data_IF_513087197032
#
_entry.id   IF_513087197032
#
_cell.length_a   1.000
_cell.length_b   1.000
_cell.length_c   1.000
_cell.angle_alpha   90.00
_cell.angle_beta   90.00
_cell.angle_gamma   90.00
#
_symmetry.space_group_name_H-M   'P 1'
#
loop_
_entity.id
_entity.type
_entity.pdbx_description
1 polymer ?
#
# COMPACT_ATOMS: atom_id res chain seq x y z
N UNK A 1 -46.66 -21.23 5.97
CA UNK A 1 -46.10 -20.72 6.98
C UNK A 1 -44.76 -19.89 6.22
N UNK A 2 -45.25 -18.56 5.56
CA UNK A 2 -44.97 -17.34 4.64
C UNK A 2 -44.89 -16.18 5.86
N UNK A 3 -44.30 -15.65 6.55
CA UNK A 3 -43.79 -14.30 7.17
C UNK A 3 -42.74 -13.87 7.51
N UNK A 4 -41.73 -13.78 7.34
CA UNK A 4 -40.35 -12.95 8.20
C UNK A 4 -39.71 -12.15 6.78
N UNK A 5 -39.98 -11.80 5.81
CA UNK A 5 -38.58 -10.85 4.92
C UNK A 5 -39.78 -9.51 4.39
N UNK A 6 -39.86 -8.88 5.62
CA UNK A 6 -40.15 -7.33 4.65
C UNK A 6 -40.18 -6.09 6.01
N UNK A 7 -38.82 -5.92 6.43
CA UNK A 7 -38.52 -4.73 6.96
C UNK A 7 -37.15 -4.10 6.50
N UNK A 8 -36.88 -4.49 5.55
CA UNK A 8 -35.17 -3.82 5.42
C UNK A 8 -35.56 -2.06 5.11
N UNK A 9 -35.50 -1.04 6.06
CA UNK A 9 -36.20 0.33 5.61
C UNK A 9 -34.37 0.21 4.03
N UNK A 10 -36.00 1.30 3.31
CA UNK A 10 -35.98 1.54 2.21
C UNK A 10 -34.54 2.35 2.36
N UNK A 11 -33.52 2.90 3.05
CA UNK A 11 -32.28 3.14 2.78
C UNK A 11 -31.08 1.95 2.81
N UNK A 12 -31.35 0.71 3.53
CA UNK A 12 -30.49 -0.03 3.18
C UNK A 12 -30.64 -0.90 1.30
N UNK A 13 -31.85 -0.60 1.09
CA UNK A 13 -32.08 -1.50 -0.49
C UNK A 13 -31.54 -0.66 -1.56
N UNK A 14 -31.68 1.03 -0.62
CA UNK A 14 -30.97 1.83 -1.85
C UNK A 14 -29.71 1.91 -1.63
N UNK A 15 -29.23 1.84 -0.68
CA UNK A 15 -27.33 1.78 -0.23
C UNK A 15 -26.87 0.62 -0.97
N UNK A 16 -27.71 -0.75 -0.57
CA UNK A 16 -26.87 -1.81 -1.22
C UNK A 16 -26.60 -1.97 -3.00
N UNK A 17 -27.64 -1.33 -3.33
CA UNK A 17 -28.18 -1.22 -4.61
C UNK A 17 -27.20 0.49 -5.32
N UNK A 18 -26.96 1.01 -4.30
CA UNK A 18 -26.09 2.33 -4.91
C UNK A 18 -24.54 1.60 -4.49
N UNK A 19 -24.45 0.72 -3.68
CA UNK A 19 -22.85 -0.03 -3.56
C UNK A 19 -22.74 -0.76 -5.27
N UNK A 20 -23.79 -1.15 -5.08
CA UNK A 20 -23.94 -2.52 -6.83
C UNK A 20 -23.83 -1.16 -7.90
N UNK A 21 -24.07 -0.15 -7.91
CA UNK A 21 -24.08 0.75 -9.29
C UNK A 21 -22.54 1.49 -9.06
N UNK A 22 -21.70 1.61 -8.28
CA UNK A 22 -20.53 2.05 -8.16
C UNK A 22 -19.84 0.96 -7.80
N UNK A 23 -20.39 -0.04 -8.17
CA UNK A 23 -19.65 -0.96 -8.36
C UNK A 23 -18.43 -1.39 -9.89
N UNK A 24 -16.98 -0.78 -9.09
CA UNK A 24 -16.29 -0.45 -10.34
C UNK A 24 -15.66 -1.59 -9.88
N UNK A 25 -15.92 -2.97 -9.08
CA UNK A 25 -14.99 -3.89 -9.67
C UNK A 25 -14.94 -4.50 -10.74
N UNK A 26 -15.90 -3.97 -11.57
CA UNK A 26 -15.38 -3.90 -13.31
C UNK A 26 -13.76 -3.53 -13.87
N UNK A 27 -13.59 -2.88 -12.98
CA UNK A 27 -12.20 -2.02 -13.91
C UNK A 27 -10.96 -2.02 -12.36
N UNK A 28 -10.45 -3.57 -12.82
CA UNK A 28 -8.95 -4.07 -12.23
C UNK A 28 -8.31 -2.64 -12.12
N UNK A 29 -8.47 -2.14 -10.54
CA UNK A 29 -7.63 -1.00 -10.71
C UNK A 29 -5.76 -1.44 -10.74
N UNK A 30 -5.52 -2.86 -10.24
CA UNK A 30 -4.41 -3.38 -9.77
C UNK A 30 -4.11 -4.40 -11.05
N UNK A 31 -3.19 -4.40 -11.87
CA UNK A 31 -2.75 -5.64 -12.63
C UNK A 31 -2.52 -6.85 -11.78
N UNK A 32 -3.10 -7.20 -11.15
CA UNK A 32 -3.05 -8.41 -10.11
C UNK A 32 -1.87 -9.37 -10.97
N UNK A 33 -2.19 -10.34 -11.72
CA UNK A 33 -0.93 -11.20 -12.00
C UNK A 33 0.71 -10.56 -12.49
N UNK A 34 0.89 -9.17 -12.63
CA UNK A 34 1.84 -8.84 -12.71
C UNK A 34 2.75 -8.28 -11.45
N UNK A 35 1.69 -7.60 -10.88
CA UNK A 35 1.93 -7.58 -9.14
C UNK A 35 2.43 -8.39 -8.51
N UNK A 36 1.72 -9.69 -8.45
CA UNK A 36 1.62 -10.93 -7.67
C UNK A 36 2.77 -11.52 -8.37
N UNK A 37 3.58 -11.43 -9.53
CA UNK A 37 4.54 -11.97 -10.26
C UNK A 37 6.05 -11.24 -9.23
N UNK A 38 5.81 -9.48 -9.55
CA UNK A 38 6.44 -8.68 -8.76
C UNK A 38 7.06 -9.01 -7.15
N UNK A 39 6.00 -8.92 -6.75
CA UNK A 39 6.04 -9.43 -5.49
C UNK A 39 6.95 -10.80 -4.97
N UNK A 40 6.45 -11.95 -5.53
CA UNK A 40 7.20 -13.03 -5.29
C UNK A 40 8.59 -12.79 -5.90
N UNK A 41 8.99 -12.23 -6.44
CA UNK A 41 10.48 -11.99 -7.29
C UNK A 41 10.99 -11.45 -6.32
N UNK A 42 10.64 -10.11 -5.83
CA UNK A 42 10.82 -9.55 -4.37
C UNK A 42 11.65 -10.46 -3.12
N UNK A 43 10.36 -11.03 -2.77
CA UNK A 43 10.54 -12.05 -1.55
C UNK A 43 11.87 -12.98 -2.42
N UNK A 44 11.92 -13.67 -3.44
CA UNK A 44 12.92 -14.29 -3.91
C UNK A 44 14.38 -13.86 -3.60
N UNK A 45 14.38 -12.58 -3.76
CA UNK A 45 16.07 -11.86 -4.10
C UNK A 45 15.74 -11.31 -2.28
N UNK A 46 15.55 -11.26 -1.34
CA UNK A 46 15.44 -11.02 -0.32
C UNK A 46 15.58 -12.56 0.60
N UNK A 47 15.13 -13.38 0.16
CA UNK A 47 15.38 -14.96 0.50
C UNK A 47 16.93 -15.16 0.43
N UNK A 48 17.65 -14.72 -1.06
CA UNK A 48 19.18 -15.22 -1.40
C UNK A 48 19.91 -14.33 -0.59
N UNK A 49 19.55 -13.14 0.34
CA UNK A 49 20.70 -12.95 0.69
C UNK A 49 20.51 -12.89 2.17
N UNK A 50 19.31 -13.42 3.00
CA UNK A 50 18.65 -13.52 3.78
C UNK A 50 17.78 -14.65 4.30
N UNK A 51 18.25 -15.16 5.55
CA UNK A 51 17.83 -16.28 5.84
C UNK A 51 16.36 -15.91 6.65
N UNK A 52 14.84 -16.31 6.16
CA UNK A 52 13.97 -16.34 6.13
C UNK A 52 13.30 -15.39 7.17
N UNK A 53 13.55 -16.24 8.32
CA UNK A 53 13.20 -15.70 9.89
C UNK A 53 13.87 -14.29 10.29
N UNK A 54 14.25 -13.79 9.05
CA UNK A 54 15.27 -12.63 9.47
C UNK A 54 14.45 -10.96 8.72
N UNK A 55 13.40 -11.74 7.85
CA UNK A 55 12.37 -10.43 6.93
C UNK A 55 12.26 -10.36 7.87
N UNK A 56 11.56 -8.63 7.56
CA UNK A 56 10.78 -7.53 8.05
C UNK A 56 9.29 -7.83 7.71
N UNK A 57 8.47 -7.01 8.31
CA UNK A 57 7.37 -6.51 7.92
C UNK A 57 7.11 -6.21 6.46
N UNK A 58 6.05 -6.35 6.23
CA UNK A 58 5.49 -5.54 4.85
C UNK A 58 4.41 -4.31 4.86
N UNK A 59 4.67 -3.40 4.55
CA UNK A 59 3.93 -2.05 4.65
C UNK A 59 3.60 -1.72 3.47
N UNK A 60 2.56 -1.15 3.48
CA UNK A 60 1.31 -0.11 2.35
C UNK A 60 0.61 0.52 2.64
N UNK A 61 1.27 1.47 1.99
CA UNK A 61 1.19 3.14 2.21
C UNK A 61 -0.40 3.58 1.07
N UNK A 62 -1.69 3.39 1.22
CA UNK A 62 -2.88 3.61 0.24
C UNK A 62 -3.22 2.23 -0.03
N UNK A 63 -4.34 1.79 0.47
CA UNK A 63 -4.33 0.59 0.90
C UNK A 63 -5.80 0.18 -0.65
N UNK A 64 -6.76 1.32 -0.22
CA UNK A 64 -8.41 1.27 -1.53
C UNK A 64 -8.94 -0.36 -0.93
N UNK A 65 -9.09 -0.78 -1.89
CA UNK A 65 -10.00 -2.04 -1.68
C UNK A 65 -9.37 -3.44 -1.30
N UNK A 66 -7.60 -3.06 -0.97
CA UNK A 66 -6.21 -4.02 -0.31
C UNK A 66 -6.31 -5.08 -1.77
N UNK A 67 -6.62 -4.87 -3.04
CA UNK A 67 -6.21 -5.78 -4.22
C UNK A 67 -4.65 -6.49 -3.81
N UNK A 68 -3.95 -5.25 -3.80
CA UNK A 68 -2.31 -5.46 -3.74
C UNK A 68 -1.76 -6.23 -2.67
N UNK A 69 -2.73 -6.13 -1.52
CA UNK A 69 -2.49 -6.97 0.07
C UNK A 69 -3.01 -8.21 -0.34
N UNK A 70 -3.88 -8.52 -1.01
CA UNK A 70 -4.87 -10.00 -1.29
C UNK A 70 -3.24 -10.72 -2.18
N UNK A 71 -2.92 -9.93 -3.02
CA UNK A 71 -1.50 -10.68 -3.84
C UNK A 71 -0.37 -10.78 -3.07
N UNK A 72 0.08 -10.02 -2.64
CA UNK A 72 1.21 -9.91 -1.28
C UNK A 72 0.24 -11.15 -0.71
N UNK A 73 -0.02 -11.30 -0.02
CA UNK A 73 -1.13 -12.26 0.98
C UNK A 73 -0.89 -13.84 0.90
N UNK A 74 -1.26 -13.62 -0.88
CA UNK A 74 -0.91 -15.15 -1.66
C UNK A 74 0.15 -15.38 -1.74
N UNK A 75 1.29 -14.23 -2.25
CA UNK A 75 2.82 -14.75 -2.17
C UNK A 75 3.39 -15.77 -0.77
N UNK A 76 3.32 -14.74 0.20
CA UNK A 76 3.89 -14.98 1.67
C UNK A 76 2.70 -16.83 1.85
N UNK A 77 2.12 -16.80 1.67
CA UNK A 77 1.23 -18.19 1.58
C UNK A 77 2.23 -19.18 0.98
N UNK A 78 2.55 -18.87 -1.07
CA UNK A 78 3.04 -19.72 -1.41
C UNK A 78 4.48 -19.89 -0.75
N UNK A 79 5.48 -19.15 -0.52
CA UNK A 79 6.85 -18.95 0.00
C UNK A 79 6.69 -19.46 1.70
N UNK A 80 6.07 -19.69 2.15
CA UNK A 80 5.64 -20.11 3.72
C UNK A 80 6.16 -19.12 4.71
N UNK A 81 5.99 -18.02 4.44
CA UNK A 81 6.57 -16.45 4.76
C UNK A 81 5.88 -16.41 5.93
N UNK A 82 5.47 -17.00 6.86
CA UNK A 82 4.66 -16.80 8.29
C UNK A 82 4.73 -15.68 9.05
N UNK A 83 5.95 -15.84 9.49
CA UNK A 83 7.12 -14.54 10.39
C UNK A 83 6.70 -12.80 9.58
N UNK A 84 5.87 -12.73 8.76
CA UNK A 84 6.03 -11.15 7.73
C UNK A 84 4.36 -11.07 7.78
N UNK A 85 4.66 -10.27 8.78
CA UNK A 85 3.74 -9.36 9.03
C UNK A 85 2.64 -8.00 7.82
N UNK A 86 1.84 -7.96 7.63
CA UNK A 86 0.97 -6.68 6.40
C UNK A 86 0.36 -5.60 7.22
N UNK A 87 0.92 -4.78 7.53
CA UNK A 87 0.40 -3.09 7.31
C UNK A 87 0.03 -2.41 6.41
N UNK A 88 -1.37 -2.03 6.41
CA UNK A 88 -1.84 -1.08 5.35
C UNK A 88 -2.24 -0.17 6.20
N UNK A 89 -1.93 1.30 5.49
CA UNK A 89 -1.88 2.47 6.13
C UNK A 89 -2.81 3.42 4.63
N UNK A 90 -3.98 3.68 5.61
CA UNK A 90 -5.15 4.57 4.35
C UNK A 90 -6.08 5.47 5.27
N UNK A 91 -6.61 6.10 4.96
CA UNK A 91 -7.33 7.12 5.38
C UNK A 91 -8.87 6.49 5.41
N UNK A 92 -8.89 5.50 4.51
CA UNK A 92 -9.96 5.09 4.31
C UNK A 92 -10.81 6.14 3.58
N UNK A 93 -11.25 7.12 3.34
CA UNK A 93 -12.05 8.74 3.07
C UNK A 93 -11.83 9.44 1.95
N UNK A 94 -10.68 8.53 1.14
CA UNK A 94 -9.83 8.89 -0.32
C UNK A 94 -8.48 10.19 -0.16
N UNK A 95 -8.29 10.68 -1.34
CA UNK A 95 -7.55 11.94 -1.07
C UNK A 95 -7.92 13.25 -0.51
N UNK A 96 -6.93 13.33 0.60
CA UNK A 96 -7.04 14.71 1.22
C UNK A 96 -7.65 15.81 0.47
N UNK A 97 -8.00 16.61 1.12
CA UNK A 97 -8.51 18.09 0.15
C UNK A 97 -7.45 18.81 -0.23
N UNK A 98 -6.02 18.69 0.02
CA UNK A 98 -4.30 18.87 -0.20
C UNK A 98 -4.28 18.30 -1.91
N UNK A 99 -4.96 17.61 -1.76
CA UNK A 99 -4.03 16.62 -3.64
C UNK A 99 -4.85 17.38 -4.50
N UNK A 100 -5.75 18.42 -4.77
CA UNK A 100 -5.72 19.37 -5.80
C UNK A 100 -4.37 20.14 -6.09
N UNK A 101 -3.88 20.61 -5.01
CA UNK A 101 -2.67 21.76 -4.85
C UNK A 101 -1.61 21.01 -5.29
N UNK A 102 -1.28 19.74 -4.84
CA UNK A 102 0.00 18.35 -4.86
C UNK A 102 0.06 18.54 -6.23
N UNK A 103 1.43 18.22 -6.73
CA UNK A 103 1.37 17.26 -7.98
C UNK A 103 0.84 18.47 -9.40
N UNK A 104 0.60 19.72 -9.33
CA UNK A 104 0.40 20.36 -10.19
C UNK A 104 -1.27 20.10 -10.89
N UNK A 105 -1.81 19.29 -9.49
CA UNK A 105 -3.20 19.18 -9.42
C UNK A 105 -3.61 18.03 -10.12
N UNK A 106 -2.77 17.35 -10.28
CA UNK A 106 -2.83 15.72 -10.85
C UNK A 106 -4.01 14.92 -10.04
N UNK A 107 -4.24 15.15 -9.18
CA UNK A 107 -5.06 14.49 -7.92
C UNK A 107 -6.52 15.30 -7.73
N UNK A 108 -7.53 14.68 -7.21
CA UNK A 108 -8.77 15.54 -6.59
C UNK A 108 -9.26 14.68 -5.17
N UNK A 109 -9.48 15.68 -4.26
CA UNK A 109 -10.24 15.26 -2.76
C UNK A 109 -11.30 13.80 -2.85
N UNK A 110 -10.98 12.91 -2.14
CA UNK A 110 -12.10 12.07 -1.83
C UNK A 110 -11.58 10.86 -3.24
N UNK A 111 -10.75 11.22 -4.19
CA UNK A 111 -10.21 10.01 -5.18
C UNK A 111 -10.36 8.42 -4.44
N UNK A 112 -10.46 7.54 -4.68
CA UNK A 112 -10.16 6.59 -4.68
C UNK A 112 -10.92 6.01 -3.42
N UNK A 113 -11.53 6.86 -2.73
CA UNK A 113 -12.46 6.42 -1.21
C UNK A 113 -12.94 4.84 -0.98
N UNK A 114 -12.41 3.89 -0.13
CA UNK A 114 -12.92 2.61 -0.21
C UNK A 114 -12.95 2.69 1.98
N UNK A 115 -14.30 2.67 2.11
CA UNK A 115 -14.69 3.35 3.99
C UNK A 115 -13.63 1.65 4.39
N UNK A 116 -13.31 1.95 5.59
CA UNK A 116 -12.39 1.15 6.13
C UNK A 116 -13.31 -0.59 6.44
N UNK A 117 -14.83 -0.32 6.77
CA UNK A 117 -15.66 -1.51 6.35
C UNK A 117 -15.90 -2.38 5.27
N UNK A 118 -15.70 -1.44 4.11
CA UNK A 118 -15.67 -2.26 3.04
C UNK A 118 -14.45 -2.91 2.84
N UNK A 119 -13.28 -2.40 3.10
CA UNK A 119 -12.02 -3.03 2.49
C UNK A 119 -11.79 -4.02 3.53
N UNK A 120 -12.40 -4.49 4.77
CA UNK A 120 -12.40 -5.51 5.48
C UNK A 120 -12.91 -6.28 5.13
N UNK A 121 -14.47 -6.18 4.95
CA UNK A 121 -15.16 -7.15 4.20
C UNK A 121 -14.63 -7.72 2.90
N UNK A 122 -14.24 -6.77 1.84
CA UNK A 122 -13.47 -7.14 1.00
C UNK A 122 -11.72 -8.12 1.22
N UNK A 123 -11.52 -8.11 1.89
CA UNK A 123 -10.01 -8.64 2.40
C UNK A 123 -10.21 -9.98 3.06
N UNK A 124 -11.70 -9.74 4.09
CA UNK A 124 -12.09 -11.32 4.96
C UNK A 124 -12.73 -12.15 3.61
N UNK A 125 -12.98 -11.60 2.99
CA UNK A 125 -13.73 -12.60 1.64
C UNK A 125 -12.86 -13.00 1.00
N UNK A 126 -11.36 -12.41 0.96
CA UNK A 126 -10.79 -13.07 0.04
C UNK A 126 -9.47 -13.78 1.05
N UNK A 127 -9.49 -13.90 2.37
CA UNK A 127 -8.91 -14.88 2.96
C UNK A 127 -8.11 -14.58 3.81
N UNK A 128 -7.86 -13.21 4.09
CA UNK A 128 -6.51 -12.74 4.50
C UNK A 128 -6.38 -13.24 6.06
N UNK A 129 -4.90 -13.40 6.46
CA UNK A 129 -4.83 -13.70 7.94
C UNK A 129 -4.89 -12.36 8.70
N UNK A 130 -5.86 -12.23 9.31
CA UNK A 130 -6.02 -11.48 10.45
C UNK A 130 -4.97 -11.27 11.11
N UNK A 131 -4.34 -12.73 12.13
CA UNK A 131 -3.50 -12.78 13.01
C UNK A 131 -2.12 -11.97 12.31
N UNK A 132 -2.23 -11.49 11.25
CA UNK A 132 -0.73 -11.02 11.14
C UNK A 132 -1.14 -9.75 10.49
N UNK A 133 -2.44 -9.24 9.86
CA UNK A 133 -2.72 -8.16 9.03
C UNK A 133 -3.67 -7.18 9.79
N UNK A 134 -3.26 -6.09 9.55
CA UNK A 134 -3.60 -4.67 10.24
C UNK A 134 -3.63 -3.34 9.58
N UNK A 135 -4.53 -3.17 9.43
CA UNK A 135 -5.66 -2.05 8.88
C UNK A 135 -5.35 -0.81 10.11
N UNK A 136 -4.36 0.13 9.73
CA UNK A 136 -4.44 1.76 10.29
C UNK A 136 -4.87 2.08 9.56
N UNK A 137 -6.05 3.01 10.50
CA UNK A 137 -6.86 4.25 9.91
C UNK A 137 -6.43 5.83 10.20
N UNK A 138 -6.36 6.36 9.37
CA UNK A 138 -6.15 8.05 8.93
C UNK A 138 -5.24 8.71 8.09
N UNK A 139 -4.84 9.55 8.73
CA UNK A 139 -4.10 10.55 7.65
C UNK A 139 -3.01 9.84 8.16
N UNK A 140 -1.69 10.10 6.87
CA UNK A 140 -0.44 9.48 7.07
C UNK A 140 0.46 10.60 8.46
N UNK A 141 0.31 11.76 7.92
CA UNK A 141 0.80 13.23 9.31
C UNK A 141 0.01 12.72 10.54
N UNK A 142 -1.25 12.03 10.77
CA UNK A 142 -1.70 11.40 11.99
C UNK A 142 -1.23 10.49 12.77
N UNK A 143 -0.68 9.02 11.93
CA UNK A 143 -0.63 7.61 12.03
C UNK A 143 0.54 7.42 11.96
N UNK A 144 1.75 7.71 10.95
CA UNK A 144 3.07 7.49 10.87
C UNK A 144 3.79 8.48 12.38
N UNK A 145 4.08 7.83 13.11
CA UNK A 145 4.46 7.86 13.91
C UNK A 145 5.34 7.24 15.62
N UNK A 146 5.96 7.60 15.97
CA UNK A 146 7.07 7.01 16.94
C UNK A 146 5.76 6.10 18.01
N UNK A 147 4.64 6.85 18.45
CA UNK A 147 3.56 5.62 18.78
C UNK A 147 3.58 4.67 18.49
N UNK A 148 2.80 4.53 17.18
CA UNK A 148 3.14 3.13 16.23
C UNK A 148 3.63 2.02 15.96
N UNK A 149 5.13 2.90 15.97
CA UNK A 149 5.83 2.41 15.82
C UNK A 149 6.25 1.08 17.17
N UNK A 150 5.87 2.01 18.52
CA UNK A 150 6.24 1.10 19.59
C UNK A 150 5.02 -0.22 20.07
N UNK A 151 3.87 0.42 19.42
CA UNK A 151 2.57 0.08 19.56
C UNK A 151 3.06 -1.64 19.01
N UNK A 152 3.53 -1.84 17.82
CA UNK A 152 3.25 -2.84 16.95
C UNK A 152 4.66 -3.58 16.59
N UNK A 153 5.69 -2.99 17.92
CA UNK A 153 7.44 -3.02 17.83
C UNK A 153 7.47 -3.41 16.23
N UNK A 154 7.37 -2.30 15.52
CA UNK A 154 7.92 -2.60 14.19
C UNK A 154 9.30 -2.21 14.19
N UNK A 155 10.16 -3.52 13.82
CA UNK A 155 11.79 -2.68 14.06
C UNK A 155 12.66 -3.13 12.70
N UNK A 156 11.61 -3.86 11.52
CA UNK A 156 12.48 -4.20 10.34
C UNK A 156 10.86 -4.31 9.19
N UNK A 157 10.68 -3.22 7.76
CA UNK A 157 10.97 -3.56 7.09
C UNK A 157 11.63 -4.32 5.76
N UNK A 158 11.00 -5.25 5.31
CA UNK A 158 11.17 -5.91 4.23
C UNK A 158 10.99 -5.53 2.59
N UNK A 159 9.63 -5.56 2.65
CA UNK A 159 8.95 -4.81 1.65
C UNK A 159 7.85 -3.88 1.69
N UNK A 160 8.22 -2.55 1.09
CA UNK A 160 7.55 -1.36 1.60
C UNK A 160 6.48 -1.38 0.05
N UNK A 161 5.42 -0.67 -0.10
CA UNK A 161 4.86 -0.39 -1.02
C UNK A 161 4.22 1.17 -0.98
N UNK A 162 4.74 2.10 -1.40
CA UNK A 162 4.20 3.40 -1.98
C UNK A 162 3.22 3.47 -2.85
N UNK A 163 1.86 3.55 -2.43
CA UNK A 163 0.62 3.71 -3.47
C UNK A 163 -0.54 4.64 -3.65
N UNK A 164 0.02 5.80 -2.74
CA UNK A 164 -0.34 7.24 -2.22
C UNK A 164 -0.30 7.77 -3.02
N UNK A 165 -0.11 8.24 -4.39
CA UNK A 165 0.01 8.86 -5.67
C UNK A 165 0.61 10.26 -4.95
N UNK A 166 0.40 10.78 -4.55
CA UNK A 166 0.76 12.10 -3.73
C UNK A 166 2.30 12.34 -3.47
N UNK A 167 3.02 13.41 -4.13
CA UNK A 167 3.86 13.58 -3.42
C UNK A 167 4.35 14.16 -2.14
N UNK A 168 2.77 14.31 -1.01
CA UNK A 168 3.41 14.46 0.49
C UNK A 168 3.22 13.27 1.01
N UNK A 169 2.17 12.41 0.36
CA UNK A 169 2.31 11.03 1.04
C UNK A 169 3.23 10.47 0.85
N UNK A 170 3.58 10.11 0.14
CA UNK A 170 5.21 9.68 -0.16
C UNK A 170 6.06 9.58 0.92
N UNK A 171 6.27 10.94 0.61
CA UNK A 171 7.69 11.78 1.64
C UNK A 171 7.15 10.97 3.44
N UNK A 172 5.85 11.32 3.78
CA UNK A 172 5.48 10.69 5.00
C UNK A 172 5.47 9.61 5.21
N UNK A 173 4.85 8.42 3.77
CA UNK A 173 5.79 6.91 4.05
C UNK A 173 6.85 7.16 4.14
N UNK A 174 8.00 7.29 3.04
CA UNK A 174 8.93 7.31 3.32
C UNK A 174 9.87 7.76 4.33
N UNK A 175 9.37 8.89 4.60
CA UNK A 175 10.39 9.01 6.21
C UNK A 175 10.45 8.11 7.49
N UNK A 176 8.66 8.11 7.86
CA UNK A 176 8.34 6.98 8.30
C UNK A 176 9.38 5.59 8.50
N UNK A 177 9.65 5.07 6.87
CA UNK A 177 9.89 3.83 6.86
C UNK A 177 11.33 3.54 7.04
N UNK A 178 11.88 4.85 7.30
CA UNK A 178 14.13 4.91 7.00
C UNK A 178 14.28 4.84 8.27
N UNK A 179 14.03 4.74 9.50
CA UNK A 179 14.57 3.88 10.57
C UNK A 179 14.26 2.17 10.27
N UNK A 180 13.25 1.79 9.62
CA UNK A 180 12.73 0.81 9.56
C UNK A 180 13.25 -0.15 8.50
N UNK A 181 14.33 0.80 7.74
CA UNK A 181 15.08 0.01 6.47
C UNK A 181 16.29 -0.17 7.48
N UNK A 182 16.40 -1.78 7.55
CA UNK A 182 18.12 -1.98 8.78
C UNK A 182 18.78 -2.59 7.38
N UNK A 183 19.24 -3.54 6.91
CA UNK A 183 20.31 -4.18 5.78
C UNK A 183 19.44 -3.74 4.81
N UNK A 184 18.53 -3.68 3.81
CA UNK A 184 17.76 -3.53 2.96
C UNK A 184 16.16 -3.92 3.06
N UNK A 185 15.87 -3.21 1.92
CA UNK A 185 14.13 -2.93 1.36
C UNK A 185 14.37 -3.11 0.26
N UNK A 186 13.24 -4.00 -0.36
CA UNK A 186 12.55 -3.54 -1.73
C UNK A 186 11.20 -2.46 -1.48
N UNK A 187 11.39 -1.92 -2.27
CA UNK A 187 10.35 -0.77 -2.57
C UNK A 187 9.89 -0.16 -3.55
N UNK A 188 8.17 -0.50 -3.52
CA UNK A 188 7.27 -0.92 -4.48
C UNK A 188 7.02 0.80 -4.75
N UNK A 189 6.75 1.43 -6.05
CA UNK A 189 6.19 2.91 -6.66
C UNK A 189 4.69 2.54 -6.72
N UNK A 190 3.90 2.72 -7.12
CA UNK A 190 2.77 2.28 -7.79
C UNK A 190 2.94 3.69 -9.14
N UNK A 191 2.58 4.74 -8.70
CA UNK A 191 2.57 5.99 -9.84
C UNK A 191 3.93 6.89 -10.00
N UNK A 192 5.21 6.24 -9.96
CA UNK A 192 6.36 6.82 -10.24
C UNK A 192 6.82 7.44 -11.45
N UNK A 193 6.09 7.10 -12.70
CA UNK A 193 5.97 7.25 -14.12
C UNK A 193 4.39 7.94 -14.44
N UNK A 194 3.59 7.98 -12.81
CA UNK A 194 2.21 8.58 -13.64
C UNK A 194 2.06 10.01 -13.94
N UNK A 195 1.09 10.35 -14.89
CA UNK A 195 1.25 11.51 -15.64
C UNK A 195 2.46 12.19 -16.19
N UNK A 196 3.82 11.47 -16.15
CA UNK A 196 4.53 12.44 -16.35
C UNK A 196 5.60 12.98 -15.63
N UNK A 197 4.85 12.76 -13.93
CA UNK A 197 5.39 13.85 -12.61
C UNK A 197 7.01 13.46 -12.24
N UNK A 198 7.80 12.22 -12.54
CA UNK A 198 9.02 12.20 -13.18
C UNK A 198 9.83 13.25 -13.79
N UNK A 199 9.51 13.46 -14.45
CA UNK A 199 10.07 14.42 -15.89
C UNK A 199 9.20 16.05 -15.62
N UNK A 200 8.39 15.93 -14.54
CA UNK A 200 7.84 17.38 -14.11
C UNK A 200 8.92 17.48 -12.67
N UNK A 201 9.77 16.67 -11.82
CA UNK A 201 10.32 16.10 -10.47
C UNK A 201 8.62 16.27 -9.64
N UNK A 202 8.38 15.98 -9.34
CA UNK A 202 6.30 15.69 -8.48
C UNK A 202 6.68 14.17 -8.98
N UNK A 203 5.41 13.99 -7.62
CA UNK A 203 5.14 12.55 -6.55
C UNK A 203 6.10 12.09 -6.10
N UNK A 204 5.74 10.77 -6.22
CA UNK A 204 6.74 9.70 -5.66
C UNK A 204 8.05 9.71 -5.87
N UNK A 205 8.46 9.94 -7.48
CA UNK A 205 10.01 10.26 -7.64
C UNK A 205 10.69 11.32 -6.62
N UNK A 206 9.82 12.60 -6.78
CA UNK A 206 10.42 13.73 -6.03
C UNK A 206 10.50 13.02 -4.51
N UNK A 207 9.63 12.69 -4.06
CA UNK A 207 9.99 12.19 -2.13
C UNK A 207 10.53 11.44 -1.95
N UNK A 208 11.17 10.15 -3.24
CA UNK A 208 12.06 9.33 -3.11
C UNK A 208 13.36 9.93 -3.51
N UNK A 209 13.87 11.07 -4.52
CA UNK A 209 14.97 12.25 -4.75
C UNK A 209 15.27 12.66 -3.34
N UNK A 210 14.66 13.22 -2.89
CA UNK A 210 14.60 13.93 -1.31
C UNK A 210 14.91 12.98 -0.29
N UNK A 211 13.84 11.63 0.12
CA UNK A 211 14.34 10.66 0.97
C UNK A 211 16.12 10.25 0.97
N UNK A 212 16.53 10.33 -0.64
CA UNK A 212 18.02 9.82 -0.93
C UNK A 212 19.03 10.95 -0.17
N UNK A 213 19.06 12.37 -0.27
CA UNK A 213 19.19 13.09 -0.17
C UNK A 213 19.09 13.59 1.40
N UNK A 214 18.01 13.25 2.32
CA UNK A 214 18.10 12.88 3.51
C UNK A 214 18.95 12.23 3.85
N UNK A 215 19.20 10.68 3.27
CA UNK A 215 19.68 9.52 3.91
C UNK A 215 20.70 8.71 2.98
N UNK A 216 21.66 9.55 3.17
CA UNK A 216 22.89 9.74 2.11
C UNK A 216 24.03 8.01 2.01
N UNK A 217 23.64 6.92 3.84
CA UNK A 217 23.94 5.99 4.07
C UNK A 217 23.06 4.73 3.34
N UNK A 218 22.01 5.04 2.23
CA UNK A 218 21.65 4.60 1.33
C UNK A 218 22.03 4.36 -0.15
N UNK A 219 22.26 3.37 -0.58
CA UNK A 219 22.57 2.71 -2.25
C UNK A 219 21.18 2.25 -3.11
N UNK A 220 20.89 2.02 -4.14
CA UNK A 220 19.73 1.83 -4.66
C UNK A 220 19.84 1.18 -6.11
N UNK A 221 19.20 0.08 -6.33
CA UNK A 221 19.49 -0.85 -7.37
C UNK A 221 18.09 -0.92 -7.62
N UNK A 222 17.82 -0.73 -9.57
CA UNK A 222 16.51 -1.10 -9.98
C UNK A 222 16.57 -2.18 -10.17
N UNK A 223 15.14 -2.70 -9.63
CA UNK A 223 14.78 -4.24 -10.19
C UNK A 223 13.54 -4.62 -11.04
N UNK A 224 13.29 -3.09 -12.28
CA UNK A 224 12.37 -2.29 -13.40
C UNK A 224 11.12 -2.60 -12.67
N UNK A 225 9.70 -2.94 -13.22
CA UNK A 225 8.70 -2.48 -13.00
C UNK A 225 7.21 -3.80 -13.41
N UNK A 226 6.52 -3.40 -12.57
CA UNK A 226 5.49 -3.92 -13.08
C UNK A 226 4.20 -3.70 -13.88
N UNK A 227 4.03 -2.35 -14.22
CA UNK A 227 3.24 -1.48 -14.85
C UNK A 227 4.14 -0.61 -15.83
N UNK A 228 3.24 0.39 -16.78
CA UNK A 228 4.20 1.43 -17.47
C UNK A 228 4.55 2.51 -16.15
N UNK A 229 3.42 2.30 -15.22
CA UNK A 229 3.61 3.62 -14.37
C UNK A 229 4.62 3.28 -13.10
N UNK A 230 4.89 2.26 -12.50
CA UNK A 230 5.22 1.70 -11.66
C UNK A 230 6.74 1.38 -11.59
N UNK A 231 7.49 1.17 -10.47
CA UNK A 231 9.09 1.20 -10.60
C UNK A 231 9.68 0.61 -8.81
N UNK A 232 10.26 -0.64 -9.20
CA UNK A 232 10.77 -1.48 -8.16
C UNK A 232 12.08 -1.03 -7.80
N UNK A 233 12.19 -0.65 -7.10
CA UNK A 233 13.91 -0.15 -6.08
C UNK A 233 14.13 -1.24 -5.00
N UNK A 234 15.67 -1.87 -4.95
CA UNK A 234 16.15 -2.05 -3.48
C UNK A 234 16.94 -0.95 -3.23
N UNK A 235 16.89 -0.82 -1.97
CA UNK A 235 17.12 0.57 -1.15
C UNK A 235 18.12 -0.33 -0.10
N UNK A 236 18.96 -0.32 0.45
CA UNK A 236 20.09 -0.94 0.99
C UNK A 236 20.99 0.14 1.51
N UNK A 237 21.78 -0.40 2.87
CA UNK A 237 22.55 0.10 3.68
C UNK A 237 24.67 0.30 2.71
N UNK A 238 24.92 1.12 3.21
CA UNK A 238 26.27 0.88 1.98
C UNK A 238 27.76 0.56 3.54
#
# INVERSE_FOLDING_TARGET
MKRLLSYTPEGIQAWVENVKLNDTYSNKLVPEKEITLKYREAFLLLKEKQEPDTLGDYLEFGVCHGTSMVCLHKVLQELNLKQVRMFGFDSFEGLPKTAKNDDGGAWFAGQFNSSLALTSKILTEQGIDWNRTFLIKGWFSDTLNQDLIEKYQLTKASVIMVDCDMYLSAKEALNFCAPLIQEQAIIFFDDWFSQNLDKKNMGEKRAFDEFLQENPHFDTEELGSYTANALVLRVFRK
#
